data_IF_133435817957
#
_entry.id   IF_133435817957
#
_cell.length_a   1.000
_cell.length_b   1.000
_cell.length_c   1.000
_cell.angle_alpha   90.00
_cell.angle_beta   90.00
_cell.angle_gamma   90.00
#
_symmetry.space_group_name_H-M   'P 1'
#
loop_
_entity.id
_entity.type
_entity.pdbx_description
1 polymer ?
#
# COMPACT_ATOMS: atom_id res chain seq x y z
N UNK A 1 17.61 3.42 13.93
CA UNK A 1 17.82 5.08 13.02
C UNK A 1 16.53 5.59 13.39
N UNK A 2 14.92 5.54 12.86
CA UNK A 2 14.07 5.84 13.13
C UNK A 2 13.91 6.12 14.43
N UNK A 3 14.07 4.78 15.40
CA UNK A 3 13.52 5.56 16.99
C UNK A 3 14.56 6.58 17.19
N UNK A 4 15.81 6.60 17.13
CA UNK A 4 16.90 7.66 17.28
C UNK A 4 16.48 8.76 16.78
N UNK A 5 16.20 9.03 15.78
CA UNK A 5 15.67 10.18 14.60
C UNK A 5 14.19 11.04 15.59
N UNK A 6 13.61 10.26 15.93
CA UNK A 6 12.33 10.53 17.05
C UNK A 6 12.47 11.05 18.08
N UNK A 7 13.79 10.41 18.76
CA UNK A 7 14.10 10.53 20.19
C UNK A 7 14.57 11.69 20.89
N UNK A 8 15.19 11.98 19.64
CA UNK A 8 16.20 13.44 19.17
C UNK A 8 15.41 14.75 18.97
N UNK A 9 14.08 14.69 18.96
CA UNK A 9 12.78 15.88 19.05
C UNK A 9 11.87 16.14 20.09
N UNK A 10 11.30 16.80 19.45
CA UNK A 10 9.87 16.62 20.21
C UNK A 10 9.08 16.61 19.35
N UNK A 11 9.01 16.07 18.13
CA UNK A 11 7.91 15.92 16.97
C UNK A 11 7.11 14.54 17.76
N UNK A 12 5.46 14.83 17.41
CA UNK A 12 4.94 13.55 17.65
C UNK A 12 5.02 12.39 17.53
N UNK A 13 4.65 10.90 17.71
CA UNK A 13 5.17 9.70 17.59
C UNK A 13 4.40 9.80 15.64
N UNK A 14 3.13 10.50 15.81
CA UNK A 14 3.04 10.51 13.83
C UNK A 14 3.83 11.12 13.36
N UNK A 15 4.86 11.65 13.23
CA UNK A 15 5.82 11.47 12.43
C UNK A 15 7.03 10.83 12.11
N UNK A 16 6.59 9.68 12.61
CA UNK A 16 7.60 8.00 12.25
C UNK A 16 7.42 7.95 11.01
N UNK A 17 6.80 8.37 10.47
CA UNK A 17 6.38 7.69 8.57
C UNK A 17 7.31 9.02 7.42
N UNK A 18 7.88 10.16 8.10
CA UNK A 18 8.84 10.89 7.53
C UNK A 18 10.10 10.82 8.19
N UNK A 19 10.04 10.09 9.68
CA UNK A 19 11.24 9.54 9.97
C UNK A 19 12.23 8.62 9.42
N UNK A 20 10.90 7.35 8.88
CA UNK A 20 11.22 6.37 8.38
C UNK A 20 11.32 6.57 6.95
N UNK A 21 10.56 7.56 5.77
CA UNK A 21 11.48 7.86 4.81
C UNK A 21 12.88 8.63 4.34
N UNK A 22 13.20 8.72 5.59
CA UNK A 22 14.47 9.87 5.59
C UNK A 22 15.51 9.43 6.27
N UNK A 23 15.11 7.95 7.24
CA UNK A 23 15.96 6.76 7.10
C UNK A 23 16.16 5.90 5.79
N UNK A 24 15.77 5.47 4.92
CA UNK A 24 15.78 4.84 4.04
C UNK A 24 16.38 5.45 2.90
N UNK A 25 16.20 7.08 2.91
CA UNK A 25 17.12 7.88 2.18
C UNK A 25 18.31 8.12 2.41
N UNK A 26 18.47 7.95 3.90
CA UNK A 26 20.17 7.90 4.56
C UNK A 26 20.86 6.63 3.91
N UNK A 27 20.11 5.74 4.09
CA UNK A 27 20.85 4.34 4.24
C UNK A 27 20.87 3.87 2.94
N UNK A 28 20.11 3.84 1.49
CA UNK A 28 20.74 4.06 0.28
C UNK A 28 21.88 4.81 -0.20
N UNK A 29 22.38 6.08 0.49
CA UNK A 29 23.54 6.91 0.41
C UNK A 29 24.76 6.78 1.05
N UNK A 30 24.58 5.95 2.41
CA UNK A 30 25.18 5.52 3.31
C UNK A 30 26.75 3.96 2.97
N UNK A 31 27.51 4.61 2.98
CA UNK A 31 28.44 3.55 2.70
C UNK A 31 28.12 2.26 3.98
N UNK A 32 28.10 1.15 3.22
CA UNK A 32 28.57 -0.08 4.10
C UNK A 32 29.87 -0.81 4.39
N UNK A 33 29.75 -1.57 5.38
CA UNK A 33 30.76 -2.22 5.73
C UNK A 33 31.17 -3.66 5.02
N UNK A 34 29.76 -4.37 4.30
CA UNK A 34 29.79 -5.63 3.38
C UNK A 34 30.27 -4.62 1.76
N UNK A 35 29.91 -3.70 1.17
CA UNK A 35 30.58 -3.00 -0.20
C UNK A 35 30.74 -1.88 0.26
N UNK A 36 31.84 -1.38 -0.78
CA UNK A 36 32.81 -0.19 -0.98
C UNK A 36 31.96 0.95 -1.11
N UNK A 37 31.40 0.47 -2.22
CA UNK A 37 29.74 1.70 -2.71
C UNK A 37 28.43 1.66 -2.10
N UNK A 38 28.06 2.96 -2.27
CA UNK A 38 26.35 3.06 -1.71
C UNK A 38 25.59 2.50 -2.34
N UNK A 39 24.33 1.76 -2.04
CA UNK A 39 23.34 1.27 -2.77
C UNK A 39 22.80 1.77 -4.18
N UNK A 40 22.41 3.54 -3.58
CA UNK A 40 22.35 4.70 -4.33
C UNK A 40 23.71 4.82 -5.61
N UNK A 41 24.80 4.76 -5.42
CA UNK A 41 25.99 4.57 -6.38
C UNK A 41 25.89 3.25 -7.63
N UNK A 42 25.50 2.08 -6.54
CA UNK A 42 25.35 1.11 -7.59
C UNK A 42 24.29 1.29 -8.21
N UNK A 43 22.97 1.67 -8.12
CA UNK A 43 21.57 1.34 -8.95
C UNK A 43 21.81 2.67 -9.97
N UNK A 44 22.68 3.76 -9.75
CA UNK A 44 22.87 5.31 -10.57
C UNK A 44 24.14 5.33 -11.04
N UNK A 45 25.01 4.87 -10.87
CA UNK A 45 26.56 4.67 -11.44
C UNK A 45 27.33 5.73 -11.33
N UNK A 46 26.96 6.69 -10.20
CA UNK A 46 27.53 7.83 -9.72
C UNK A 46 27.30 8.53 -8.07
N UNK A 47 27.91 9.18 -7.78
CA UNK A 47 27.98 9.64 -5.82
C UNK A 47 27.05 10.30 -5.77
N UNK A 48 26.06 10.10 -4.46
CA UNK A 48 25.18 10.72 -4.16
C UNK A 48 25.77 12.18 -3.36
N UNK A 49 25.27 13.15 -3.85
CA UNK A 49 25.52 14.65 -3.37
C UNK A 49 24.91 14.60 -1.63
N UNK A 50 26.09 14.67 -0.75
CA UNK A 50 25.83 14.89 0.71
C UNK A 50 25.24 16.42 1.18
N UNK A 51 25.22 16.74 0.44
CA UNK A 51 25.71 18.88 0.77
C UNK A 51 24.24 19.20 1.06
N UNK A 52 23.16 18.39 0.38
CA UNK A 52 21.87 19.28 0.92
C UNK A 52 21.04 18.10 2.19
N UNK A 53 21.66 17.34 2.88
CA UNK A 53 21.67 16.38 4.10
C UNK A 53 21.52 17.65 5.23
N UNK A 54 20.29 17.51 5.86
CA UNK A 54 19.91 18.10 7.05
C UNK A 54 20.04 17.39 8.83
N UNK A 55 19.79 17.84 9.90
CA UNK A 55 19.67 17.14 10.83
C UNK A 55 18.10 17.10 11.05
N UNK A 56 17.67 15.82 10.67
CA UNK A 56 16.61 15.57 11.06
C UNK A 56 15.55 16.07 12.17
N UNK A 57 14.47 16.86 12.51
CA UNK A 57 14.02 17.31 13.57
C UNK A 57 14.63 19.21 13.71
N UNK A 58 15.79 19.04 13.29
CA UNK A 58 16.29 20.41 13.23
C UNK A 58 15.37 21.77 12.95
N UNK A 59 15.11 22.81 13.78
CA UNK A 59 14.50 23.98 13.78
C UNK A 59 14.99 24.50 12.13
N UNK A 60 14.01 25.42 11.65
CA UNK A 60 14.80 26.46 10.06
C UNK A 60 14.18 27.18 9.92
N UNK A 61 14.41 28.44 9.85
CA UNK A 61 13.70 29.43 9.36
C UNK A 61 13.19 29.40 7.63
N UNK A 62 12.24 29.10 7.76
CA UNK A 62 11.10 29.28 6.18
C UNK A 62 10.57 30.37 5.91
N UNK A 63 11.41 30.68 4.67
CA UNK A 63 10.18 31.80 3.81
C UNK A 63 8.96 31.75 3.60
N UNK A 64 7.99 33.07 4.00
CA UNK A 64 7.07 32.84 3.83
C UNK A 64 6.85 33.79 2.55
N UNK A 65 6.10 33.55 1.68
CA UNK A 65 5.79 34.24 -0.08
C UNK A 65 4.34 35.64 0.68
N UNK A 66 4.05 35.29 1.35
CA UNK A 66 2.87 36.08 1.62
C UNK A 66 2.75 36.61 2.93
N UNK A 67 2.80 38.45 2.70
CA UNK A 67 2.88 39.19 3.70
C UNK A 67 2.93 40.92 3.26
N UNK A 68 2.85 41.89 3.97
CA UNK A 68 2.66 43.13 3.62
C UNK A 68 4.21 43.64 3.83
N UNK A 69 4.53 44.82 3.40
CA UNK A 69 6.01 45.45 3.29
C UNK A 69 7.01 45.26 4.86
N UNK A 70 5.93 45.09 5.63
CA UNK A 70 6.54 45.40 7.09
C UNK A 70 6.43 44.00 7.96
N UNK A 71 5.71 42.97 7.37
CA UNK A 71 5.72 41.30 8.30
C UNK A 71 7.05 40.60 8.30
N UNK A 72 6.90 39.96 9.21
CA UNK A 72 7.73 38.83 9.76
C UNK A 72 7.67 37.57 8.16
N UNK A 73 9.10 37.89 7.38
CA UNK A 73 8.92 37.04 6.08
C UNK A 73 9.38 35.66 6.02
N UNK A 74 9.60 35.25 7.38
CA UNK A 74 9.97 33.56 8.02
C UNK A 74 8.98 33.01 8.89
N UNK A 75 8.88 31.77 8.73
CA UNK A 75 8.00 30.96 10.05
C UNK A 75 9.60 30.17 10.94
N UNK A 76 8.87 30.12 11.95
CA UNK A 76 9.97 28.72 12.54
C UNK A 76 9.19 27.58 12.39
N UNK A 77 9.85 26.49 11.92
CA UNK A 77 9.37 25.56 11.35
C UNK A 77 10.75 24.17 11.37
N UNK A 78 10.17 23.45 12.04
CA UNK A 78 10.50 21.92 11.70
C UNK A 78 11.38 21.07 10.70
N UNK A 79 12.12 20.43 10.19
CA UNK A 79 12.57 19.68 9.16
C UNK A 79 12.29 18.22 9.39
N UNK A 80 10.99 17.76 8.49
CA UNK A 80 10.93 16.42 8.72
C UNK A 80 11.22 15.57 7.73
N UNK A 81 11.57 15.92 6.60
CA UNK A 81 12.21 15.27 5.37
C UNK A 81 12.69 15.77 3.76
N UNK A 82 12.48 14.54 3.28
CA UNK A 82 13.04 15.30 1.37
C UNK A 82 11.29 14.74 0.56
N UNK A 83 10.78 15.63 -0.10
CA UNK A 83 10.13 15.66 -0.99
C UNK A 83 10.58 14.42 -2.05
N UNK A 84 9.72 14.15 -3.06
CA UNK A 84 10.14 12.48 -4.21
C UNK A 84 10.29 13.61 -5.02
N UNK A 85 9.09 14.55 -5.12
CA UNK A 85 9.02 14.91 -6.54
C UNK A 85 9.65 16.37 -6.95
N UNK A 86 9.84 17.27 -5.96
CA UNK A 86 10.17 18.72 -5.82
C UNK A 86 11.85 19.11 -5.30
N UNK A 87 12.30 19.73 -5.85
CA UNK A 87 13.68 20.67 -4.98
C UNK A 87 13.27 20.85 -3.68
N UNK A 88 13.66 21.02 -2.56
CA UNK A 88 13.52 21.26 -1.16
C UNK A 88 13.21 20.33 -0.20
N UNK A 89 12.69 20.72 0.83
CA UNK A 89 12.60 19.77 1.92
C UNK A 89 11.19 20.00 2.67
N UNK A 90 10.66 18.63 3.22
CA UNK A 90 9.42 18.77 4.05
C UNK A 90 9.81 19.81 5.66
N UNK A 91 8.42 20.96 5.86
CA UNK A 91 8.84 21.03 6.93
C UNK A 91 7.38 21.23 7.73
N UNK A 92 7.50 21.10 8.79
CA UNK A 92 6.28 20.90 9.61
C UNK A 92 6.16 22.86 10.30
N UNK A 93 5.17 23.07 10.31
CA UNK A 93 4.82 24.46 10.96
C UNK A 93 4.52 24.09 12.49
N UNK A 94 4.70 24.03 13.72
CA UNK A 94 3.57 23.52 15.07
C UNK A 94 2.68 25.19 15.27
N UNK A 95 2.48 26.09 14.48
CA UNK A 95 1.60 26.89 14.44
C UNK A 95 0.48 26.60 13.58
N UNK A 96 0.63 26.34 12.60
CA UNK A 96 -0.53 26.01 11.25
C UNK A 96 -0.98 24.10 12.03
N UNK A 97 -0.09 23.60 12.37
CA UNK A 97 0.11 22.14 12.09
C UNK A 97 -0.11 21.48 11.15
N UNK A 98 0.39 21.76 9.88
CA UNK A 98 0.69 21.64 8.49
C UNK A 98 2.09 21.37 8.33
N UNK A 99 1.98 20.20 7.53
CA UNK A 99 3.58 19.93 6.56
C UNK A 99 3.45 20.69 5.10
N UNK A 100 4.22 21.24 4.74
CA UNK A 100 4.68 21.64 3.72
C UNK A 100 5.87 21.69 2.67
N UNK A 101 6.44 22.06 1.71
CA UNK A 101 7.40 21.96 0.75
C UNK A 101 8.06 23.37 0.89
N UNK A 102 9.19 23.74 0.75
CA UNK A 102 10.41 24.75 0.50
C UNK A 102 11.46 24.43 0.17
N UNK A 103 12.06 25.03 -0.59
CA UNK A 103 13.17 25.41 -0.83
C UNK A 103 14.24 26.49 -0.65
N UNK A 104 13.38 27.20 0.57
CA UNK A 104 14.27 28.26 0.73
C UNK A 104 14.02 28.63 2.41
N UNK A 105 14.71 28.20 2.91
CA UNK A 105 14.68 27.54 4.23
C UNK A 105 16.78 28.02 4.98
N UNK A 106 17.03 28.45 6.27
CA UNK A 106 17.91 28.46 6.70
C UNK A 106 17.77 27.92 8.00
N UNK A 107 18.35 26.53 7.97
CA UNK A 107 18.60 25.54 9.25
C UNK A 107 19.48 25.75 10.57
N UNK A 108 19.09 25.74 11.39
CA UNK A 108 19.78 26.06 12.77
C UNK A 108 20.08 25.05 13.15
N UNK A 109 21.22 24.11 12.47
CA UNK A 109 21.73 23.10 13.17
C UNK A 109 22.83 22.76 14.34
N UNK A 110 23.14 24.04 14.45
CA UNK A 110 24.57 24.29 15.04
C UNK A 110 23.65 24.82 16.78
N UNK A 111 24.32 23.14 17.49
CA UNK A 111 23.97 22.76 18.84
C UNK A 111 22.23 22.10 18.75
N UNK A 112 21.75 21.75 18.15
CA UNK A 112 20.80 21.04 18.23
C UNK A 112 21.26 18.96 17.66
N UNK A 113 20.97 18.36 18.85
CA UNK A 113 19.89 18.97 19.83
C UNK A 113 20.64 19.52 20.83
N UNK A 114 19.78 20.58 22.02
CA UNK A 114 20.34 20.73 23.24
C UNK A 114 20.12 19.91 24.26
N UNK A 115 21.76 20.12 24.81
CA UNK A 115 22.18 19.05 25.57
C UNK A 115 21.55 18.41 26.77
N UNK A 116 20.19 19.38 27.29
CA UNK A 116 19.27 19.06 28.01
C UNK A 116 18.06 17.68 27.56
N UNK A 117 18.13 17.56 26.21
CA UNK A 117 17.50 16.51 25.62
C UNK A 117 17.91 15.19 25.59
N UNK A 118 19.01 14.66 26.49
CA UNK A 118 19.65 13.03 26.19
C UNK A 118 18.66 12.32 27.36
N UNK A 119 17.72 11.88 26.89
CA UNK A 119 17.31 10.65 27.70
C UNK A 119 17.93 9.30 27.51
N UNK A 120 18.73 9.14 28.48
CA UNK A 120 19.58 7.62 27.86
C UNK A 120 18.64 6.48 28.00
N UNK A 121 18.65 5.89 27.02
CA UNK A 121 18.10 4.83 26.44
C UNK A 121 18.83 3.64 27.10
N UNK A 122 18.31 2.84 28.34
CA UNK A 122 19.17 1.85 28.44
C UNK A 122 18.74 1.23 27.17
N UNK A 123 19.54 0.00 26.57
CA UNK A 123 19.48 -1.00 25.63
C UNK A 123 19.77 -2.51 26.26
N UNK A 124 18.34 -2.68 26.31
CA UNK A 124 17.87 -4.36 26.95
C UNK A 124 18.38 -4.82 25.48
N UNK A 125 19.33 -5.37 25.21
CA UNK A 125 19.55 -6.48 24.62
C UNK A 125 19.29 -7.83 24.72
N UNK A 126 17.78 -8.62 24.65
CA UNK A 126 17.63 -9.78 24.63
C UNK A 126 18.77 -11.06 24.00
N UNK A 127 19.46 -11.47 24.59
CA UNK A 127 20.39 -12.63 24.15
C UNK A 127 19.40 -13.78 24.49
N UNK A 128 18.91 -14.08 23.49
CA UNK A 128 17.99 -15.90 23.44
C UNK A 128 19.31 -16.71 23.76
N UNK A 129 19.47 -17.38 24.75
CA UNK A 129 19.65 -18.58 24.67
C UNK A 129 18.71 -19.99 25.22
N UNK A 130 17.77 -20.90 25.35
CA UNK A 130 17.11 -21.34 25.20
C UNK A 130 16.38 -21.93 26.60
N UNK A 131 15.11 -21.86 27.14
CA UNK A 131 14.91 -22.34 28.33
C UNK A 131 13.04 -23.11 27.73
N UNK A 132 13.23 -24.44 27.89
CA UNK A 132 12.88 -25.70 28.04
C UNK A 132 11.19 -25.19 28.91
N UNK A 133 10.15 -26.21 27.93
CA UNK A 133 8.91 -26.34 28.99
C UNK A 133 8.59 -26.22 29.72
N UNK A 134 7.85 -25.92 30.78
CA UNK A 134 7.00 -26.75 31.53
C UNK A 134 5.84 -26.06 31.51
N UNK A 135 4.71 -27.23 31.23
CA UNK A 135 3.40 -27.11 30.82
C UNK A 135 2.75 -26.45 32.15
N UNK A 136 2.35 -25.56 32.05
CA UNK A 136 0.86 -25.11 32.94
C UNK A 136 -0.65 -25.44 32.82
N UNK A 137 -0.90 -26.51 32.94
CA UNK A 137 -2.73 -26.65 32.96
C UNK A 137 -3.95 -25.42 33.26
N UNK A 138 -4.08 -24.86 32.52
CA UNK A 138 -5.89 -23.87 33.18
C UNK A 138 -6.97 -24.57 32.37
N UNK A 139 -7.68 -25.12 33.59
CA UNK A 139 -9.15 -24.95 33.83
C UNK A 139 -9.81 -24.39 33.53
N UNK A 140 -11.46 -24.33 32.87
CA UNK A 140 -12.24 -23.06 32.04
C UNK A 140 -13.20 -22.27 33.47
N UNK A 141 -12.89 -21.20 33.26
CA UNK A 141 -14.09 -20.26 34.05
C UNK A 141 -15.04 -19.92 33.33
N UNK A 142 -15.96 -20.36 33.49
CA UNK A 142 -17.29 -20.06 32.22
C UNK A 142 -17.54 -18.70 33.27
N UNK A 143 -17.94 -17.71 31.85
CA UNK A 143 -18.68 -15.91 32.09
C UNK A 143 -19.61 -15.31 31.41
N UNK A 144 -20.58 -15.57 31.57
CA UNK A 144 -21.83 -15.34 31.19
C UNK A 144 -22.24 -14.62 29.97
N UNK A 145 -22.88 -14.32 28.69
CA UNK A 145 -23.29 -13.45 27.98
C UNK A 145 -22.99 -11.66 27.85
N UNK A 146 -22.11 -11.63 27.01
CA UNK A 146 -22.53 -10.40 26.78
C UNK A 146 -21.53 -9.80 25.39
N UNK A 147 -22.58 -9.76 24.32
CA UNK A 147 -22.17 -9.64 23.11
C UNK A 147 -20.54 -8.32 22.89
N UNK A 148 -19.55 -9.12 22.59
CA UNK A 148 -18.58 -8.19 21.93
C UNK A 148 -19.11 -6.90 21.11
N UNK A 149 -18.69 -5.85 21.54
CA UNK A 149 -18.61 -4.53 21.04
C UNK A 149 -17.05 -4.31 19.95
N UNK A 150 -18.15 -4.44 18.79
CA UNK A 150 -16.93 -4.82 17.91
C UNK A 150 -16.40 -2.88 17.69
N UNK A 151 -15.27 -2.69 17.98
CA UNK A 151 -14.52 -1.45 17.81
C UNK A 151 -14.14 -1.11 16.32
N UNK A 152 -15.22 -0.40 15.85
CA UNK A 152 -15.40 0.13 14.51
C UNK A 152 -14.46 1.19 14.62
N UNK A 153 -13.94 1.33 13.72
CA UNK A 153 -13.06 3.10 13.26
C UNK A 153 -13.84 3.92 12.85
N UNK A 154 -14.34 4.52 14.13
CA UNK A 154 -15.21 6.05 12.89
C UNK A 154 -13.99 7.07 12.76
N UNK A 155 -13.80 6.26 11.32
CA UNK A 155 -12.57 7.44 10.57
C UNK A 155 -13.99 7.98 9.19
N UNK A 156 -13.98 9.27 9.71
CA UNK A 156 -14.28 10.39 8.92
C UNK A 156 -13.45 10.33 7.98
N UNK A 157 -13.90 10.04 6.89
CA UNK A 157 -13.43 9.94 4.84
C UNK A 157 -12.70 11.67 5.12
N UNK A 158 -12.01 11.91 5.28
CA UNK A 158 -11.25 12.89 5.08
C UNK A 158 -10.59 13.27 3.45
N UNK A 159 -10.66 13.69 2.64
CA UNK A 159 -10.00 13.63 1.13
C UNK A 159 -8.82 13.93 1.56
N UNK A 160 -7.61 13.49 1.25
CA UNK A 160 -6.36 14.04 1.41
C UNK A 160 -5.99 15.75 0.84
N UNK A 161 -4.93 16.11 1.80
CA UNK A 161 -4.72 17.70 1.29
C UNK A 161 -3.95 17.84 0.50
N UNK A 162 -3.09 16.52 -0.11
CA UNK A 162 -2.52 16.48 -1.29
C UNK A 162 -2.78 17.09 -2.54
N UNK A 163 -3.87 17.43 -2.61
CA UNK A 163 -4.49 18.41 -3.99
C UNK A 163 -4.54 19.67 -3.26
N UNK A 164 -3.29 20.82 -3.37
CA UNK A 164 -3.29 21.98 -2.54
C UNK A 164 -2.43 22.53 -3.97
N UNK A 165 -3.33 23.47 -4.41
CA UNK A 165 -2.49 24.17 -5.52
C UNK A 165 -2.12 23.39 -6.92
N UNK A 166 -3.24 23.42 -7.29
CA UNK A 166 -3.22 23.88 -9.19
C UNK A 166 -4.03 25.33 -8.68
N UNK A 167 -3.11 26.13 -8.19
CA UNK A 167 -4.15 27.01 -8.45
C UNK A 167 -3.90 28.34 -9.50
N UNK A 168 -4.50 27.82 -10.58
CA UNK A 168 -5.08 28.88 -12.03
C UNK A 168 -5.86 28.28 -12.84
N UNK A 169 -7.00 27.55 -12.12
CA UNK A 169 -8.47 27.11 -12.55
C UNK A 169 -9.87 27.03 -12.18
N UNK A 170 -9.22 26.81 -10.61
CA UNK A 170 -10.43 26.47 -9.68
C UNK A 170 -11.37 28.13 -9.45
N UNK A 171 -12.04 28.02 -11.10
CA UNK A 171 -13.70 28.51 -11.12
C UNK A 171 -13.84 27.71 -12.22
N UNK A 172 -14.99 26.52 -12.19
CA UNK A 172 -15.15 25.87 -13.12
C UNK A 172 -15.42 24.77 -12.48
N UNK A 173 -16.66 24.52 -11.04
CA UNK A 173 -16.63 23.00 -10.75
C UNK A 173 -18.23 23.22 -11.11
N UNK A 174 -18.52 23.16 -12.58
CA UNK A 174 -19.86 23.04 -13.13
C UNK A 174 -19.65 21.83 -13.73
N UNK A 175 -18.99 20.51 -13.78
CA UNK A 175 -19.21 19.41 -14.39
C UNK A 175 -20.36 18.61 -13.91
N UNK A 176 -21.10 18.14 -14.50
CA UNK A 176 -22.38 17.96 -14.01
C UNK A 176 -22.42 16.21 -13.92
N UNK A 177 -22.84 16.32 -12.38
CA UNK A 177 -22.39 14.66 -11.50
C UNK A 177 -23.24 13.31 -12.26
N UNK A 178 -24.39 14.13 -12.86
CA UNK A 178 -25.33 13.11 -13.51
C UNK A 178 -25.40 13.04 -15.30
N UNK A 179 -26.15 11.99 -15.22
CA UNK A 179 -26.87 11.96 -17.10
C UNK A 179 -27.66 13.30 -17.51
N UNK A 180 -28.38 13.35 -16.35
CA UNK A 180 -29.87 14.46 -16.28
C UNK A 180 -28.95 15.61 -16.25
N UNK A 181 -28.14 16.39 -15.33
CA UNK A 181 -27.48 17.67 -15.21
C UNK A 181 -26.58 17.44 -16.38
N UNK A 182 -25.97 16.21 -16.86
CA UNK A 182 -24.98 16.91 -18.28
C UNK A 182 -25.74 17.16 -19.68
N UNK A 183 -27.09 16.90 -19.43
CA UNK A 183 -27.76 16.85 -20.66
C UNK A 183 -28.62 18.39 -20.98
N UNK A 184 -28.60 19.08 -19.44
CA UNK A 184 -29.15 20.43 -19.09
C UNK A 184 -28.31 21.67 -19.30
N UNK A 185 -26.53 20.46 -19.45
CA UNK A 185 -25.68 21.07 -19.61
C UNK A 185 -25.80 22.54 -20.78
N UNK A 186 -25.25 23.71 -20.99
CA UNK A 186 -25.11 24.14 -22.05
C UNK A 186 -23.62 23.67 -23.02
N UNK A 187 -23.36 22.32 -22.80
CA UNK A 187 -21.99 21.72 -23.41
C UNK A 187 -22.59 20.20 -23.37
N UNK A 188 -24.08 20.10 -22.99
CA UNK A 188 -24.99 18.63 -23.46
C UNK A 188 -24.38 17.71 -24.66
N UNK A 189 -23.73 18.41 -25.98
CA UNK A 189 -23.31 17.98 -27.11
C UNK A 189 -21.91 17.30 -26.98
N UNK A 190 -21.00 18.05 -26.47
CA UNK A 190 -19.69 17.68 -26.35
C UNK A 190 -19.84 16.28 -25.03
N UNK A 191 -20.42 16.69 -23.76
CA UNK A 191 -20.95 15.55 -23.49
C UNK A 191 -20.97 14.57 -23.93
N UNK A 192 -22.01 14.20 -24.45
CA UNK A 192 -22.66 13.39 -25.85
C UNK A 192 -21.42 12.71 -26.13
N UNK A 193 -21.15 13.54 -26.87
CA UNK A 193 -19.67 12.85 -27.83
C UNK A 193 -18.79 12.23 -27.09
N UNK A 194 -18.31 13.18 -25.85
CA UNK A 194 -17.14 12.33 -24.97
C UNK A 194 -18.07 10.83 -24.06
N UNK A 195 -19.19 10.82 -23.98
CA UNK A 195 -19.38 9.54 -23.95
C UNK A 195 -19.51 8.63 -25.12
N UNK A 196 -19.85 9.10 -26.14
CA UNK A 196 -20.17 8.17 -27.25
C UNK A 196 -18.73 7.42 -27.83
N UNK A 197 -17.58 8.74 -27.59
CA UNK A 197 -16.31 8.62 -27.83
C UNK A 197 -15.64 7.19 -26.68
N UNK A 198 -15.90 7.80 -25.29
CA UNK A 198 -15.65 6.48 -24.55
C UNK A 198 -16.30 5.34 -24.79
N UNK A 199 -17.36 5.48 -25.39
CA UNK A 199 -18.29 3.82 -25.44
C UNK A 199 -17.46 3.40 -26.66
N UNK A 200 -17.12 4.36 -27.93
CA UNK A 200 -16.64 3.37 -28.60
C UNK A 200 -15.03 2.87 -28.43
N UNK A 201 -14.28 3.57 -27.29
CA UNK A 201 -13.42 3.22 -27.04
C UNK A 201 -13.23 1.89 -25.81
N UNK A 202 -14.20 1.40 -25.64
CA UNK A 202 -14.79 0.03 -24.39
C UNK A 202 -14.39 -0.61 -25.17
N UNK A 203 -14.41 -0.91 -26.50
CA UNK A 203 -14.37 -1.86 -27.81
C UNK A 203 -13.25 -2.47 -27.96
N UNK A 204 -11.97 -1.06 -27.77
CA UNK A 204 -10.74 -1.72 -27.79
C UNK A 204 -9.42 -1.62 -26.26
N UNK A 205 -10.58 -1.06 -25.45
CA UNK A 205 -9.89 -1.05 -24.05
C UNK A 205 -10.74 -2.54 -23.72
N UNK A 206 -9.90 -3.04 -22.94
CA UNK A 206 -10.19 -4.19 -22.13
C UNK A 206 -11.07 -3.86 -20.76
N UNK A 207 -11.83 -3.54 -20.94
CA UNK A 207 -13.78 -2.76 -20.24
C UNK A 207 -13.92 -3.94 -19.34
N UNK A 208 -14.15 -3.88 -17.88
CA UNK A 208 -14.49 -5.23 -16.99
C UNK A 208 -15.74 -4.18 -16.26
N UNK A 209 -16.45 -4.83 -16.13
CA UNK A 209 -17.46 -5.49 -15.56
C UNK A 209 -17.74 -5.10 -14.25
N UNK A 210 -17.86 -3.73 -13.18
CA UNK A 210 -17.70 -3.66 -11.93
C UNK A 210 -19.48 -3.69 -11.30
N UNK A 211 -19.33 -4.30 -10.38
CA UNK A 211 -20.28 -4.61 -9.42
C UNK A 211 -21.14 -3.22 -8.81
N UNK A 212 -21.65 -2.91 -8.38
CA UNK A 212 -21.81 -1.62 -7.86
C UNK A 212 -21.94 -2.03 -6.38
N UNK A 213 -20.65 -2.53 -5.75
CA UNK A 213 -20.42 -2.96 -4.53
C UNK A 213 -20.56 -1.55 -3.49
N UNK A 214 -20.91 -0.80 -3.47
CA UNK A 214 -20.95 0.48 -2.54
C UNK A 214 -22.48 0.63 -2.18
N UNK A 215 -23.03 -0.10 -3.02
CA UNK A 215 -24.79 -0.41 -2.63
C UNK A 215 -24.84 -2.01 -1.72
N UNK A 216 -23.49 -2.33 -1.45
CA UNK A 216 -23.55 -3.54 -0.78
C UNK A 216 -23.54 -3.14 0.88
N UNK A 217 -24.49 -3.95 2.14
CA UNK A 217 -24.30 -4.01 3.56
C UNK A 217 -23.78 -4.78 4.26
N UNK A 218 -22.83 -4.41 4.93
CA UNK A 218 -21.63 -4.90 6.02
C UNK A 218 -23.01 -5.78 6.59
N UNK A 219 -23.20 -7.51 7.06
CA UNK A 219 -23.56 -8.14 7.31
C UNK A 219 -24.84 -8.51 7.05
N UNK A 220 -25.04 -8.29 5.37
CA UNK A 220 -26.07 -9.00 4.73
C UNK A 220 -25.56 -9.66 3.49
N UNK A 221 -25.10 -8.67 3.00
CA UNK A 221 -24.64 -8.81 1.49
C UNK A 221 -23.08 -9.40 1.84
N UNK A 222 -21.94 -9.32 2.69
CA UNK A 222 -20.69 -9.76 2.79
C UNK A 222 -20.55 -9.94 4.58
N UNK A 223 -20.01 -10.66 5.01
CA UNK A 223 -19.45 -10.64 6.80
C UNK A 223 -18.16 -9.57 7.03
N UNK A 224 -17.09 -10.31 5.98
CA UNK A 224 -15.35 -10.31 5.73
C UNK A 224 -15.18 -9.70 4.95
N UNK A 225 -14.09 -8.38 4.62
CA UNK A 225 -13.89 -8.32 3.74
C UNK A 225 -11.72 -8.05 3.37
N UNK A 226 -11.28 -8.65 4.65
CA UNK A 226 -9.88 -8.25 4.79
C UNK A 226 -9.88 -9.86 4.16
N UNK A 227 -8.22 -8.40 3.32
CA UNK A 227 -7.77 -10.04 2.23
C UNK A 227 -6.03 -9.82 2.56
N UNK A 228 -5.38 -10.49 2.96
CA UNK A 228 -3.51 -10.16 3.19
C UNK A 228 -2.80 -9.77 2.14
N UNK A 229 -1.98 -8.70 1.96
CA UNK A 229 -0.85 -9.06 0.70
C UNK A 229 0.22 -9.35 1.56
N UNK A 230 1.18 -10.00 0.79
CA UNK A 230 2.78 -10.34 0.86
C UNK A 230 3.66 -8.80 1.92
N UNK A 231 4.49 -9.39 2.60
CA UNK A 231 4.77 -8.27 3.40
C UNK A 231 6.73 -7.89 2.53
N UNK A 232 6.40 -7.16 2.45
CA UNK A 232 7.59 -5.98 1.63
C UNK A 232 8.84 -6.68 2.23
N UNK A 233 8.96 -7.07 3.75
CA UNK A 233 9.91 -7.64 4.51
C UNK A 233 10.37 -9.20 3.74
N UNK A 234 9.21 -10.26 3.15
CA UNK A 234 9.31 -11.46 3.08
C UNK A 234 9.66 -11.26 1.95
N UNK A 235 9.37 -10.79 0.75
CA UNK A 235 9.67 -10.55 -0.62
C UNK A 235 11.22 -10.30 -0.50
N UNK A 236 11.51 -9.45 0.01
CA UNK A 236 12.92 -8.61 -0.07
C UNK A 236 13.90 -10.05 0.12
N UNK A 237 13.61 -10.60 1.68
CA UNK A 237 14.10 -11.92 1.88
C UNK A 237 14.41 -12.97 1.25
N UNK A 238 13.17 -13.11 0.71
CA UNK A 238 13.28 -13.98 -0.71
C UNK A 238 14.01 -13.59 -2.23
N UNK A 239 14.05 -12.51 -1.91
CA UNK A 239 15.08 -11.88 -3.29
C UNK A 239 16.44 -11.77 -3.04
N UNK A 240 16.87 -11.76 -1.62
CA UNK A 240 18.13 -12.33 -1.16
C UNK A 240 18.74 -13.63 -1.20
N UNK A 241 17.81 -14.41 -0.60
CA UNK A 241 18.18 -15.80 -1.26
C UNK A 241 17.97 -16.30 -2.33
N UNK A 242 17.60 -15.66 -3.38
CA UNK A 242 17.35 -16.00 -4.50
C UNK A 242 18.78 -15.41 -5.18
N UNK A 243 19.25 -14.31 -4.61
CA UNK A 243 20.63 -13.49 -5.46
C UNK A 243 21.50 -14.32 -4.65
N UNK A 244 21.53 -14.99 -3.82
CA UNK A 244 22.45 -15.81 -2.85
C UNK A 244 22.76 -17.34 -3.30
N UNK A 245 21.39 -17.94 -3.93
CA UNK A 245 22.01 -19.16 -4.19
C UNK A 245 21.92 -19.56 -5.39
N UNK A 246 21.25 -17.81 -5.78
CA UNK A 246 21.00 -18.57 -7.73
C UNK A 246 20.20 -19.01 -8.15
N UNK A 247 19.08 -18.60 -7.50
CA UNK A 247 17.45 -19.27 -7.87
C UNK A 247 17.07 -18.44 -8.87
N UNK A 248 16.61 -18.67 -9.60
CA UNK A 248 15.78 -18.50 -11.15
C UNK A 248 14.06 -18.27 -10.37
N UNK A 249 14.37 -16.64 -11.07
CA UNK A 249 12.62 -16.00 -10.31
C UNK A 249 12.25 -15.34 -11.42
N UNK A 250 10.69 -16.12 -11.89
CA UNK A 250 9.71 -15.77 -12.53
C UNK A 250 8.70 -14.72 -11.96
N UNK A 251 8.11 -14.21 -12.49
CA UNK A 251 7.11 -13.05 -12.45
C UNK A 251 6.13 -13.43 -13.66
N UNK A 252 4.53 -14.01 -12.99
CA UNK A 252 3.87 -14.16 -13.46
C UNK A 252 2.39 -13.19 -12.59
N UNK A 253 1.33 -13.11 -13.97
CA UNK A 253 -0.07 -11.95 -13.50
C UNK A 253 -0.61 -13.17 -13.55
N UNK A 254 -1.33 -13.04 -12.84
CA UNK A 254 -3.21 -13.82 -12.90
C UNK A 254 -4.10 -13.00 -13.61
N UNK A 255 -4.54 -13.72 -14.70
CA UNK A 255 -5.69 -13.20 -15.79
C UNK A 255 -6.91 -13.46 -15.43
N UNK A 256 -7.46 -11.90 -14.65
CA UNK A 256 -9.01 -12.03 -14.09
C UNK A 256 -8.76 -12.11 -12.56
N UNK A 257 -7.85 -12.04 -11.84
CA UNK A 257 -8.12 -12.80 -10.46
C UNK A 257 -9.13 -12.67 -10.07
N UNK A 258 -9.72 -11.66 -9.93
CA UNK A 258 -11.12 -11.44 -9.24
C UNK A 258 -12.52 -12.57 -9.79
N UNK A 259 -11.85 -12.72 -10.93
CA UNK A 259 -13.04 -13.95 -11.71
C UNK A 259 -12.77 -15.41 -11.16
N UNK A 260 -11.92 -15.27 -11.23
CA UNK A 260 -11.54 -16.93 -10.12
C UNK A 260 -11.92 -16.94 -8.99
N UNK A 261 -12.21 -15.94 -8.00
CA UNK A 261 -12.87 -16.04 -6.67
C UNK A 261 -13.54 -16.67 -6.56
N UNK A 262 -14.20 -17.30 -6.00
CA UNK A 262 -15.97 -17.89 -5.40
C UNK A 262 -16.63 -16.50 -4.64
N UNK A 263 -18.02 -16.93 -5.12
CA UNK A 263 -18.51 -15.84 -3.42
C UNK A 263 -19.54 -17.05 -3.29
N UNK A 264 -19.15 -16.80 -2.14
CA UNK A 264 -19.87 -18.14 -1.00
C UNK A 264 -21.17 -17.09 -0.54
N UNK A 265 -21.46 -15.63 -0.21
CA UNK A 265 -22.51 -14.93 -0.24
C UNK A 265 -23.51 -15.15 -1.66
N UNK A 266 -24.77 -14.74 -1.21
CA UNK A 266 -26.21 -14.98 -2.01
C UNK A 266 -26.42 -13.59 -3.03
N UNK A 267 -25.50 -13.59 -3.57
CA UNK A 267 -25.25 -11.77 -3.94
C UNK A 267 -26.16 -11.57 -5.23
N UNK A 268 -27.01 -10.74 -5.55
CA UNK A 268 -28.03 -10.71 -6.99
C UNK A 268 -27.22 -9.11 -7.30
N UNK A 269 -27.36 -9.18 -8.85
CA UNK A 269 -27.22 -7.97 -9.41
C UNK A 269 -28.16 -8.05 -10.46
N UNK A 270 -28.34 -6.37 -10.83
CA UNK A 270 -28.90 -6.30 -12.17
C UNK A 270 -28.57 -6.49 -13.40
N UNK A 271 -29.44 -7.36 -14.64
CA UNK A 271 -28.82 -7.55 -15.31
C UNK A 271 -28.07 -6.71 -16.08
N UNK A 272 -26.80 -6.68 -16.37
CA UNK A 272 -25.97 -5.62 -17.42
C UNK A 272 -26.50 -4.90 -18.68
N UNK A 273 -26.56 -3.61 -18.28
CA UNK A 273 -27.13 -2.56 -19.88
C UNK A 273 -26.33 -3.22 -21.12
N UNK A 274 -27.40 -3.65 -22.42
CA UNK A 274 -27.30 -4.77 -23.35
C UNK A 274 -27.33 -5.97 -22.91
N UNK A 275 -27.41 -6.42 -22.04
CA UNK A 275 -27.34 -8.13 -21.56
C UNK A 275 -28.76 -7.83 -21.11
N UNK A 276 -29.50 -7.38 -21.12
CA UNK A 276 -31.26 -7.80 -20.69
C UNK A 276 -32.03 -8.70 -21.21
N UNK A 277 -32.55 -9.36 -20.64
CA UNK A 277 -33.12 -10.81 -21.79
C UNK A 277 -34.39 -10.37 -21.94
N UNK A 278 -34.95 -9.52 -22.81
CA UNK A 278 -36.28 -9.56 -23.84
C UNK A 278 -37.12 -10.06 -23.17
N UNK A 279 -38.24 -9.46 -22.13
CA UNK A 279 -39.44 -9.83 -21.56
C UNK A 279 -39.13 -10.06 -20.22
N UNK A 280 -37.64 -10.22 -19.93
CA UNK A 280 -37.37 -11.00 -18.08
C UNK A 280 -36.67 -9.52 -17.80
N UNK A 281 -37.12 -8.54 -18.44
CA UNK A 281 -36.48 -7.48 -17.68
C UNK A 281 -36.38 -7.05 -15.85
N UNK A 282 -37.29 -7.38 -15.35
CA UNK A 282 -37.73 -7.58 -14.14
C UNK A 282 -36.43 -8.55 -13.13
N UNK A 283 -35.63 -9.59 -13.51
CA UNK A 283 -35.04 -10.72 -13.32
C UNK A 283 -33.54 -10.10 -13.49
N UNK A 284 -32.74 -10.75 -11.99
CA UNK A 284 -31.26 -10.15 -11.53
C UNK A 284 -30.64 -11.24 -12.35
N UNK A 285 -29.39 -10.93 -12.02
CA UNK A 285 -28.24 -12.05 -12.18
C UNK A 285 -27.80 -12.39 -10.89
N UNK A 286 -27.75 -13.84 -10.40
CA UNK A 286 -26.61 -14.23 -9.30
C UNK A 286 -25.48 -14.80 -9.83
N UNK A 287 -24.68 -13.93 -8.77
CA UNK A 287 -23.07 -13.63 -9.13
C UNK A 287 -22.83 -14.91 -8.38
N UNK A 288 -22.03 -16.12 -9.36
CA UNK A 288 -21.42 -17.57 -9.37
C UNK A 288 -19.98 -17.30 -8.90
N UNK A 289 -19.28 -16.41 -8.96
CA UNK A 289 -17.74 -15.97 -8.92
C UNK A 289 -17.63 -14.40 -8.38
N UNK A 290 -16.69 -13.66 -7.89
CA UNK A 290 -16.18 -12.56 -7.71
C UNK A 290 -16.30 -11.89 -8.85
N UNK A 291 -16.60 -11.01 -9.15
CA UNK A 291 -16.36 -9.88 -9.91
C UNK A 291 -16.19 -8.29 -9.08
N UNK A 292 -15.13 -7.64 -10.04
CA UNK A 292 -14.71 -6.39 -9.47
C UNK A 292 -15.96 -5.53 -8.80
N UNK A 293 -15.67 -4.50 -8.11
CA UNK A 293 -16.15 -3.88 -7.62
C UNK A 293 -17.23 -4.80 -6.09
N UNK A 294 -17.33 -6.09 -6.22
CA UNK A 294 -17.30 -6.44 -4.89
C UNK A 294 -16.58 -6.05 -3.67
N UNK A 295 -16.83 -5.92 -2.26
CA UNK A 295 -16.39 -5.30 -1.82
C UNK A 295 -15.65 -6.39 -1.12
N UNK A 296 -16.29 -7.82 -1.54
CA UNK A 296 -14.87 -9.20 -0.83
C UNK A 296 -14.46 -9.54 -1.80
N UNK A 297 -13.87 -8.98 -3.18
CA UNK A 297 -13.74 -9.56 -4.00
C UNK A 297 -12.06 -10.01 -4.10
N UNK A 298 -11.63 -9.24 -3.25
CA UNK A 298 -9.83 -9.77 -3.35
C UNK A 298 -9.97 -10.66 -2.22
N UNK A 299 -10.97 -11.29 -1.28
CA UNK A 299 -10.89 -11.77 -0.13
C UNK A 299 -11.00 -13.14 -0.61
N UNK A 300 -12.20 -13.46 -1.58
CA UNK A 300 -12.66 -14.65 -2.42
C UNK A 300 -11.66 -14.74 -3.29
N UNK A 301 -10.69 -14.35 -4.09
CA UNK A 301 -9.65 -14.05 -4.90
C UNK A 301 -8.56 -14.96 -4.04
N UNK A 302 -8.47 -14.61 -3.16
CA UNK A 302 -6.94 -14.76 -2.51
C UNK A 302 -7.31 -16.19 -1.40
N UNK A 303 -8.53 -16.33 -0.70
CA UNK A 303 -9.35 -17.65 -0.72
C UNK A 303 -8.78 -18.83 -1.44
N UNK A 304 -9.21 -18.60 -2.73
CA UNK A 304 -9.40 -19.50 -3.87
C UNK A 304 -7.78 -19.93 -4.56
N UNK A 305 -7.19 -18.46 -4.26
CA UNK A 305 -5.25 -18.79 -4.31
C UNK A 305 -4.83 -19.80 -3.83
N UNK A 306 -5.11 -19.87 -2.08
CA UNK A 306 -4.96 -20.25 -0.73
C UNK A 306 -5.42 -22.08 -1.35
N UNK A 307 -6.48 -22.19 -1.58
CA UNK A 307 -6.89 -23.79 -2.47
C UNK A 307 -5.99 -24.14 -3.26
N UNK A 308 -6.19 -23.68 -4.17
CA UNK A 308 -5.42 -24.07 -5.55
C UNK A 308 -4.35 -24.89 -4.95
N UNK A 309 -3.33 -23.73 -4.69
CA UNK A 309 -2.22 -23.66 -4.08
C UNK A 309 -1.17 -24.45 -3.37
N UNK A 310 -2.48 -24.64 -2.54
CA UNK A 310 -2.08 -26.30 -1.17
C UNK A 310 -2.44 -27.41 -2.12
N UNK A 311 -3.25 -27.44 -2.78
CA UNK A 311 -3.68 -28.30 -3.82
C UNK A 311 -2.48 -28.73 -4.68
N UNK A 312 -1.17 -27.99 -4.86
CA UNK A 312 -0.42 -28.54 -5.69
C UNK A 312 0.59 -28.80 -4.89
N UNK A 313 0.27 -29.01 -3.53
CA UNK A 313 1.27 -29.69 -2.33
C UNK A 313 2.42 -28.23 -1.45
N UNK A 314 2.06 -27.21 -1.95
CA UNK A 314 2.91 -25.89 -1.35
C UNK A 314 2.14 -25.99 0.37
N UNK A 315 3.44 -25.69 0.82
CA UNK A 315 3.06 -25.42 2.35
C UNK A 315 3.13 -23.77 2.47
N UNK A 316 1.72 -23.17 3.08
CA UNK A 316 1.85 -21.50 3.39
C UNK A 316 2.71 -21.57 4.91
N UNK A 317 3.25 -20.53 4.54
CA UNK A 317 4.18 -19.89 6.03
C UNK A 317 3.30 -19.23 6.72
N UNK A 318 3.80 -20.03 7.98
CA UNK A 318 2.74 -19.27 9.20
C UNK A 318 2.99 -17.80 9.52
N UNK A 319 3.85 -17.05 9.52
CA UNK A 319 4.59 -15.69 9.71
C UNK A 319 4.15 -14.55 8.28
N UNK A 320 4.37 -15.45 7.01
CA UNK A 320 3.13 -14.19 5.77
C UNK A 320 2.49 -15.36 5.01
N UNK A 321 1.14 -15.80 5.18
CA UNK A 321 0.05 -16.28 4.74
C UNK A 321 0.08 -15.51 3.38
N UNK A 322 0.92 -14.80 2.80
CA UNK A 322 0.81 -15.04 0.88
C UNK A 322 2.03 -15.83 0.83
N UNK A 323 3.25 -16.26 1.42
CA UNK A 323 4.31 -16.87 1.12
C UNK A 323 3.70 -18.40 1.36
N UNK A 324 4.42 -19.25 0.14
CA UNK A 324 4.15 -20.53 0.24
C UNK A 324 5.66 -21.16 0.06
N UNK A 325 6.09 -22.64 0.46
CA UNK A 325 7.27 -23.39 0.11
C UNK A 325 7.04 -24.54 -0.45
N UNK A 326 7.59 -25.28 -1.15
CA UNK A 326 7.41 -26.21 -1.88
C UNK A 326 8.85 -26.80 -1.67
N UNK A 327 8.82 -28.06 -1.04
CA UNK A 327 10.32 -28.87 -0.78
C UNK A 327 10.23 -30.21 -1.72
N UNK A 328 10.72 -30.76 -2.58
CA UNK A 328 10.78 -32.09 -3.16
C UNK A 328 12.39 -32.58 -3.39
N UNK A 329 12.88 -33.63 -2.48
CA UNK A 329 14.11 -33.71 -2.15
C UNK A 329 15.19 -32.53 -2.45
N UNK A 330 15.98 -32.31 -4.05
CA UNK A 330 17.04 -31.28 -3.61
C UNK A 330 16.16 -29.90 -4.13
N UNK A 331 14.62 -29.93 -4.68
CA UNK A 331 14.08 -29.34 -5.18
C UNK A 331 13.35 -28.19 -4.27
N UNK A 332 13.63 -27.12 -3.91
CA UNK A 332 13.01 -25.72 -3.24
C UNK A 332 12.34 -24.68 -4.45
N UNK A 333 10.77 -24.62 -4.05
CA UNK A 333 10.38 -23.30 -4.61
C UNK A 333 9.58 -22.64 -3.67
N UNK A 334 9.43 -21.41 -3.70
CA UNK A 334 8.77 -19.97 -3.30
C UNK A 334 7.69 -19.79 -4.33
N UNK A 335 6.30 -19.72 -3.24
CA UNK A 335 5.79 -18.58 -4.35
C UNK A 335 5.52 -17.48 -3.29
N UNK A 336 5.00 -16.97 -4.19
CA UNK A 336 4.73 -15.22 -3.32
C UNK A 336 2.91 -14.59 -4.37
N UNK A 337 2.23 -14.37 -3.48
CA UNK A 337 1.44 -13.58 -4.48
C UNK A 337 0.82 -12.08 -3.64
N UNK A 338 1.28 -11.47 -4.38
CA UNK A 338 0.95 -9.95 -4.37
C UNK A 338 -0.48 -9.45 -5.14
N UNK A 339 -1.49 -9.49 -4.65
CA UNK A 339 -2.91 -8.81 -5.34
C UNK A 339 -3.06 -10.22 -6.78
N UNK A 340 -2.73 -9.60 -7.77
CA UNK A 340 -3.04 -10.35 -8.79
C UNK A 340 -1.70 -11.08 -9.37
N UNK A 341 -0.60 -10.10 -8.84
CA UNK A 341 0.95 -10.70 -9.42
C UNK A 341 1.64 -11.81 -8.33
N UNK A 342 2.33 -12.72 -9.22
CA UNK A 342 2.93 -14.06 -8.25
C UNK A 342 4.07 -13.90 -8.76
N UNK A 343 4.96 -13.94 -7.24
CA UNK A 343 6.16 -14.47 -7.60
C UNK A 343 6.87 -15.74 -7.41
N UNK A 344 7.27 -16.72 -8.37
CA UNK A 344 8.05 -17.85 -8.20
C UNK A 344 9.18 -17.78 -8.61
N UNK A 345 9.78 -18.64 -7.17
CA UNK A 345 11.48 -18.74 -7.11
C UNK A 345 11.80 -19.63 -6.73
N UNK A 346 12.77 -20.34 -7.29
CA UNK A 346 13.36 -21.90 -7.30
C UNK A 346 14.51 -22.32 -7.61
N UNK A 347 15.08 -23.12 -7.20
CA UNK A 347 16.64 -23.71 -7.49
C UNK A 347 16.61 -25.00 -9.09
N UNK A 348 15.58 -25.02 -9.22
CA UNK A 348 15.21 -25.97 -10.58
C UNK A 348 14.27 -25.77 -11.15
N UNK A 349 14.68 -25.56 -12.85
CA UNK A 349 14.08 -24.24 -13.87
C UNK A 349 12.80 -25.35 -14.34
N UNK A 350 13.08 -26.49 -14.41
CA UNK A 350 11.87 -27.43 -15.03
C UNK A 350 10.80 -27.84 -13.74
N UNK A 351 11.12 -27.55 -12.41
CA UNK A 351 10.16 -27.70 -11.97
C UNK A 351 9.38 -26.15 -11.42
N UNK A 352 10.09 -25.63 -11.53
CA UNK A 352 9.58 -24.29 -12.17
C UNK A 352 8.51 -23.88 -12.88
N UNK A 353 8.82 -24.59 -14.34
CA UNK A 353 8.48 -24.64 -15.86
C UNK A 353 6.88 -25.71 -15.36
N UNK A 354 7.01 -26.59 -14.43
CA UNK A 354 5.76 -27.46 -14.03
C UNK A 354 4.95 -26.95 -13.21
N UNK A 355 5.26 -26.29 -12.37
CA UNK A 355 4.15 -25.20 -11.54
C UNK A 355 3.57 -24.54 -12.35
N UNK A 356 4.01 -23.40 -13.40
CA UNK A 356 3.71 -23.03 -14.10
C UNK A 356 2.57 -23.10 -15.20
N UNK A 357 2.98 -24.31 -15.59
CA UNK A 357 1.89 -24.96 -16.58
C UNK A 357 1.09 -25.59 -15.85
N UNK A 358 1.17 -26.21 -14.60
CA UNK A 358 0.63 -27.45 -13.97
C UNK A 358 -1.00 -26.29 -13.48
N UNK A 359 -0.58 -25.09 -12.98
CA UNK A 359 -1.46 -24.34 -12.35
C UNK A 359 -2.49 -23.61 -13.04
N UNK A 360 -4.12 -23.87 -12.80
CA UNK A 360 -4.83 -23.36 -13.59
C UNK A 360 -4.82 -22.07 -13.32
N UNK A 361 -4.40 -21.21 -12.75
CA UNK A 361 -4.61 -19.76 -12.79
C UNK A 361 -3.44 -19.22 -13.48
N UNK A 362 -2.82 -19.84 -14.10
CA UNK A 362 -1.97 -19.49 -15.40
C UNK A 362 -1.71 -20.02 -16.76
N UNK A 363 -3.32 -19.88 -17.22
CA UNK A 363 -3.92 -20.11 -18.36
C UNK A 363 -3.77 -18.99 -19.15
N UNK A 364 -3.16 -19.02 -21.05
CA UNK A 364 -2.41 -17.90 -21.42
C UNK A 364 -2.66 -16.20 -21.98
#
# INVERSE_FOLDING_TARGET
>A
MVRSMMSFTELSPSFWGHALETTVKLLNISPSKSIPQTPYEIWHGKPASYKYLKVWGSPAYVKRLVGDKLDSRSSLCRFVGYPKETAGYYFYDPTEQKVFVSSNAVFLEKGFPSDNQRDEVLIEESSGEPHHDSTASFEPTVHTDGVPILRRSTRESRVPERYGFVGLTSQLDNDPKTYGEAMSDINSDKWLEAIKSKMDSMGSNQARLVAKGYTQRPGIDFEETYSPVAMAKSIQILLAIAAWYDYEIWQMDVKTAFLNGFVEEEIFMDQPEGFTTIGEEQKVCRLQRSIYGLKQASRSWNTRFDEVIRGYNFIKNDYDPRVYKKISGSWVAYLVLYVDDVLLIGNDVKMLGDIKHGCPLSSP
#
